data_IF_080171092650
#
_entry.id   IF_080171092650
#
_cell.length_a   1.000
_cell.length_b   1.000
_cell.length_c   1.000
_cell.angle_alpha   90.00
_cell.angle_beta   90.00
_cell.angle_gamma   90.00
#
_symmetry.space_group_name_H-M   'P 1'
#
loop_
_entity.id
_entity.type
_entity.pdbx_description
1 polymer ?
#
# COMPACT_ATOMS: atom_id res chain seq x y z
N UNK A 1 -17.74 -10.55 13.23
CA UNK A 1 -17.14 -9.94 14.40
C UNK A 1 -16.03 -9.67 13.94
N UNK A 2 -15.28 -8.10 14.32
CA UNK A 2 -14.47 -7.32 13.58
C UNK A 2 -12.79 -7.86 14.71
N UNK A 3 -12.03 -8.08 14.22
CA UNK A 3 -10.60 -9.10 15.03
C UNK A 3 -10.28 -7.54 15.74
N UNK A 4 -10.07 -7.14 16.94
CA UNK A 4 -9.75 -5.94 17.57
C UNK A 4 -8.13 -6.04 18.11
N UNK A 5 -7.73 -7.41 18.51
CA UNK A 5 -6.06 -8.20 18.85
C UNK A 5 -5.77 -9.10 18.43
N UNK A 6 -4.69 -8.92 18.13
CA UNK A 6 -3.63 -9.69 17.61
C UNK A 6 -2.81 -10.34 18.59
N UNK A 7 -2.27 -11.10 18.46
CA UNK A 7 -0.83 -11.68 18.91
C UNK A 7 0.07 -11.27 18.36
N UNK A 8 1.12 -10.71 18.89
CA UNK A 8 2.46 -10.20 18.03
C UNK A 8 3.51 -11.23 17.70
N UNK A 9 3.41 -12.63 18.12
CA UNK A 9 3.94 -13.93 17.87
C UNK A 9 3.80 -14.68 16.73
N UNK A 10 2.52 -15.01 16.98
CA UNK A 10 1.82 -16.05 15.68
C UNK A 10 0.84 -15.01 15.04
N UNK A 11 0.45 -14.07 14.95
CA UNK A 11 -0.42 -13.33 14.12
C UNK A 11 -1.51 -13.78 14.25
N UNK A 12 -2.53 -14.39 15.22
CA UNK A 12 -3.67 -14.41 15.40
C UNK A 12 -4.02 -13.83 15.83
N UNK A 13 -5.67 -13.67 15.45
CA UNK A 13 -6.41 -12.15 15.44
C UNK A 13 -7.73 -12.78 16.57
N UNK A 14 -7.73 -11.99 17.36
CA UNK A 14 -8.77 -12.28 18.68
C UNK A 14 -10.17 -10.91 19.08
N UNK A 15 -11.10 -11.52 18.94
CA UNK A 15 -12.25 -10.18 19.11
C UNK A 15 -12.28 -9.58 20.77
N UNK A 16 -13.02 -9.17 20.71
CA UNK A 16 -12.71 -8.02 22.21
C UNK A 16 -13.59 -9.08 23.43
N UNK A 17 -14.38 -9.73 23.02
CA UNK A 17 -14.82 -10.86 24.01
C UNK A 17 -13.84 -11.80 24.30
N UNK A 18 -13.02 -12.64 23.34
CA UNK A 18 -11.96 -13.48 23.47
C UNK A 18 -10.87 -12.73 24.24
N UNK A 19 -10.72 -11.60 24.08
CA UNK A 19 -9.93 -10.41 25.02
C UNK A 19 -9.73 -10.76 26.19
N UNK A 20 -11.38 -10.24 26.73
CA UNK A 20 -11.86 -10.57 28.07
C UNK A 20 -12.18 -11.67 29.13
N UNK A 21 -11.87 -12.66 27.68
CA UNK A 21 -11.82 -14.06 28.66
C UNK A 21 -10.31 -14.16 29.15
N UNK A 22 -9.47 -13.77 28.33
CA UNK A 22 -8.03 -14.19 28.51
C UNK A 22 -7.27 -13.18 27.68
N UNK A 23 -6.71 -12.33 28.15
CA UNK A 23 -5.61 -11.58 27.87
C UNK A 23 -4.62 -12.04 27.13
N UNK A 24 -4.38 -13.51 26.94
CA UNK A 24 -3.04 -14.22 26.28
C UNK A 24 -3.13 -14.77 25.14
N UNK A 25 -2.33 -14.92 24.01
CA UNK A 25 -2.87 -15.82 22.88
C UNK A 25 -3.58 -17.50 23.41
N UNK A 26 -3.78 -17.90 23.10
CA UNK A 26 -4.71 -19.30 23.30
C UNK A 26 -3.54 -20.00 22.50
N UNK A 27 -2.51 -19.85 21.32
CA UNK A 27 -1.87 -20.65 20.73
C UNK A 27 -0.58 -20.82 21.14
N UNK A 28 -0.12 -19.71 22.17
CA UNK A 28 1.10 -19.05 22.58
C UNK A 28 1.51 -18.75 23.47
N UNK A 29 0.41 -18.42 24.24
CA UNK A 29 0.40 -17.65 25.83
C UNK A 29 1.29 -16.32 25.68
N UNK A 30 1.26 -15.64 24.88
CA UNK A 30 2.06 -14.35 24.88
C UNK A 30 0.70 -13.27 24.49
N UNK A 31 1.11 -12.04 25.48
CA UNK A 31 -0.02 -11.32 25.44
C UNK A 31 -0.74 -10.09 24.24
N UNK A 32 -1.81 -10.65 24.00
CA UNK A 32 -2.48 -9.88 23.29
C UNK A 32 -2.51 -8.47 23.01
N UNK A 33 -2.40 -7.64 22.11
CA UNK A 33 -2.37 -6.13 21.95
C UNK A 33 -3.61 -5.69 20.80
N UNK A 34 -3.93 -4.60 21.31
CA UNK A 34 -5.04 -3.99 20.33
C UNK A 34 -4.32 -4.06 19.38
N UNK A 35 -5.58 -4.54 18.06
CA UNK A 35 -4.88 -3.84 16.72
C UNK A 35 -4.97 -2.53 16.08
N UNK A 36 -3.88 -1.75 15.64
CA UNK A 36 -4.44 -0.53 15.62
C UNK A 36 -4.78 -0.44 14.02
N UNK A 37 -5.45 0.17 13.82
CA UNK A 37 -6.26 1.08 12.79
C UNK A 37 -5.46 1.41 11.76
N UNK A 38 -5.88 0.85 10.61
CA UNK A 38 -4.19 0.76 9.48
C UNK A 38 -4.32 2.19 8.77
N UNK A 39 -3.60 2.73 8.75
CA UNK A 39 -2.60 3.97 8.16
C UNK A 39 -3.18 3.74 6.25
N UNK A 40 -3.18 5.02 5.75
CA UNK A 40 -3.87 4.92 4.27
C UNK A 40 -2.27 5.64 3.44
N UNK A 41 -2.02 5.10 2.69
CA UNK A 41 -0.98 5.78 1.65
C UNK A 41 -1.33 5.75 0.48
N UNK A 42 -0.54 7.11 -0.62
CA UNK A 42 -0.43 6.74 -2.08
C UNK A 42 1.40 6.27 -2.08
N UNK A 43 1.38 5.42 -2.60
CA UNK A 43 2.59 4.61 -3.16
C UNK A 43 2.73 5.01 -4.51
N UNK A 44 3.62 6.10 -4.64
CA UNK A 44 4.40 6.96 -6.12
C UNK A 44 4.73 6.38 -6.88
N UNK A 45 4.60 6.29 -8.11
CA UNK A 45 5.74 5.89 -9.08
C UNK A 45 5.89 6.66 -10.34
N UNK A 46 7.04 6.87 -11.09
CA UNK A 46 7.22 7.13 -12.06
C UNK A 46 7.63 6.16 -13.54
N UNK A 47 6.58 6.01 -14.42
CA UNK A 47 6.60 5.07 -15.19
C UNK A 47 7.53 5.05 -16.33
N UNK A 48 8.59 6.38 -15.87
CA UNK A 48 9.58 6.59 -17.55
C UNK A 48 10.74 5.77 -16.38
N UNK A 49 10.92 5.33 -15.04
CA UNK A 49 11.64 4.84 -14.21
C UNK A 49 11.55 3.44 -13.74
N UNK A 50 10.57 3.30 -13.75
CA UNK A 50 9.52 1.99 -13.19
C UNK A 50 8.21 1.63 -14.13
N UNK A 51 8.56 0.74 -15.05
CA UNK A 51 7.87 0.04 -15.94
C UNK A 51 6.75 -0.88 -15.18
N UNK A 52 6.11 0.07 -14.32
CA UNK A 52 5.04 -0.75 -13.29
C UNK A 52 3.50 -1.51 -14.53
N UNK A 53 3.45 -0.60 -15.88
CA UNK A 53 2.03 -1.55 -16.09
C UNK A 53 3.03 -3.09 -16.66
N UNK A 54 4.07 -2.89 -17.50
CA UNK A 54 4.55 -4.31 -18.16
C UNK A 54 4.59 -5.28 -16.69
N UNK A 55 5.25 -4.62 -15.29
CA UNK A 55 5.48 -5.68 -14.09
C UNK A 55 3.92 -6.58 -14.05
N UNK A 56 2.90 -4.85 -13.77
CA UNK A 56 1.35 -5.91 -13.62
C UNK A 56 0.87 -6.96 -14.65
N UNK A 57 1.77 -6.71 -16.09
CA UNK A 57 0.76 -7.24 -16.90
C UNK A 57 1.20 -8.45 -16.99
N UNK A 58 2.34 -9.02 -16.60
CA UNK A 58 3.39 -10.29 -16.89
C UNK A 58 3.24 -10.74 -14.83
N UNK A 59 2.60 -9.99 -13.88
CA UNK A 59 2.54 -10.15 -12.45
C UNK A 59 1.57 -10.36 -11.43
N UNK A 60 0.05 -10.48 -12.44
CA UNK A 60 -0.90 -9.90 -11.88
C UNK A 60 -1.35 -11.39 -10.84
N UNK A 61 -1.87 -11.07 -9.67
CA UNK A 61 -2.24 -11.60 -8.83
C UNK A 61 -0.95 -11.68 -7.65
N UNK A 62 0.32 -11.62 -8.33
CA UNK A 62 1.70 -11.83 -7.15
C UNK A 62 1.85 -10.42 -6.25
N UNK A 63 2.30 -10.26 -5.22
CA UNK A 63 2.90 -9.62 -4.55
C UNK A 63 4.13 -8.46 -5.36
N UNK A 64 3.92 -7.11 -4.62
CA UNK A 64 5.27 -6.27 -5.18
C UNK A 64 5.87 -5.95 -3.94
N UNK A 65 7.35 -5.78 -3.94
CA UNK A 65 7.95 -4.94 -3.37
C UNK A 65 8.25 -3.58 -3.65
N UNK A 66 8.07 -2.87 -2.23
CA UNK A 66 7.76 -1.31 -2.63
C UNK A 66 9.01 -0.72 -1.56
N UNK A 67 9.77 0.27 -2.19
CA UNK A 67 10.78 1.20 -1.12
C UNK A 67 9.93 2.04 -0.29
N UNK A 68 10.31 2.06 0.44
CA UNK A 68 9.73 3.37 1.90
C UNK A 68 11.23 4.26 2.54
N UNK A 69 11.51 4.89 1.42
CA UNK A 69 12.11 5.63 1.59
C UNK A 69 12.56 6.54 2.87
N UNK A 70 10.89 7.30 2.87
CA UNK A 70 10.60 7.92 4.09
C UNK A 70 9.46 7.11 4.94
N UNK A 71 9.05 7.70 5.75
CA UNK A 71 7.76 7.10 6.63
C UNK A 71 8.11 5.65 7.27
N UNK A 72 9.27 5.03 6.84
CA UNK A 72 9.57 3.56 7.48
C UNK A 72 9.24 2.92 8.74
N UNK A 73 9.31 4.20 9.63
CA UNK A 73 8.91 4.27 11.00
C UNK A 73 7.22 3.74 10.95
N UNK A 74 7.03 4.76 10.61
CA UNK A 74 5.08 4.58 10.18
C UNK A 74 4.47 3.83 9.86
N UNK A 75 4.79 3.13 8.34
CA UNK A 75 4.38 2.15 7.57
C UNK A 75 4.22 0.66 8.28
N UNK A 76 3.56 0.08 8.38
CA UNK A 76 3.22 -1.31 8.85
C UNK A 76 2.27 -1.85 8.22
N UNK A 77 2.31 -3.50 8.60
CA UNK A 77 1.68 -4.76 7.73
C UNK A 77 0.41 -4.15 8.38
N UNK A 78 -0.75 -4.32 7.16
CA UNK A 78 -2.08 -3.78 7.82
C UNK A 78 -2.77 -2.78 7.09
N UNK A 79 -1.09 -1.87 6.84
CA UNK A 79 -1.76 -0.54 6.70
C UNK A 79 -2.27 -1.15 4.47
N UNK A 80 -2.79 -0.02 3.99
CA UNK A 80 -3.58 -0.17 3.19
C UNK A 80 -3.01 1.22 1.50
N UNK A 81 -3.03 0.81 0.80
CA UNK A 81 -2.05 1.19 -0.14
C UNK A 81 -2.92 1.95 -1.44
N UNK A 82 -2.54 2.48 -2.12
CA UNK A 82 -3.02 3.39 -3.57
C UNK A 82 -2.01 3.58 -3.96
N UNK A 83 -1.90 2.71 -5.26
CA UNK A 83 -0.70 2.62 -6.23
C UNK A 83 -0.73 3.86 -7.39
N UNK A 84 -0.64 5.09 -7.41
CA UNK A 84 -0.22 6.42 -8.10
C UNK A 84 0.68 6.30 -9.17
N UNK A 85 0.41 6.77 -10.34
CA UNK A 85 1.38 6.97 -11.28
C UNK A 85 1.27 8.59 -11.41
N UNK A 86 2.39 8.71 -11.92
CA UNK A 86 3.37 10.46 -11.92
C UNK A 86 2.98 10.49 -13.63
N UNK A 87 3.21 11.83 -13.75
CA UNK A 87 3.51 11.93 -15.49
C UNK A 87 1.98 12.33 -16.17
N UNK A 88 2.26 12.14 -17.55
CA UNK A 88 0.76 12.53 -18.39
C UNK A 88 0.02 12.25 -18.13
N UNK A 89 -0.27 10.73 -17.97
CA UNK A 89 -1.20 9.76 -17.28
C UNK A 89 -1.18 9.51 -16.19
N UNK A 90 -1.25 10.71 -14.97
CA UNK A 90 -1.24 10.42 -13.93
C UNK A 90 -2.28 10.60 -13.41
N UNK A 91 -2.54 9.81 -12.18
CA UNK A 91 -3.87 9.31 -11.71
C UNK A 91 -3.75 7.83 -10.63
N UNK A 92 -4.58 6.90 -9.80
CA UNK A 92 -4.24 5.94 -9.23
C UNK A 92 -5.13 4.94 -10.11
N UNK A 93 -3.74 3.77 -10.10
CA UNK A 93 -4.31 2.55 -10.90
C UNK A 93 -4.37 1.42 -9.62
N UNK A 94 -4.53 1.09 -8.39
CA UNK A 94 -4.49 -0.23 -7.92
C UNK A 94 -4.42 0.38 -6.40
N UNK A 95 -5.42 -0.58 -5.91
CA UNK A 95 -5.81 -0.89 -4.13
C UNK A 95 -4.97 -2.06 -3.57
N UNK A 96 -4.51 -1.70 -2.81
CA UNK A 96 -3.88 -3.17 -1.95
C UNK A 96 -3.52 -2.98 -0.49
N UNK A 97 -2.94 -3.86 0.13
CA UNK A 97 -2.72 -4.20 1.27
C UNK A 97 -0.95 -4.33 1.60
N UNK A 98 -0.74 -3.72 3.03
CA UNK A 98 0.72 -3.74 2.80
C UNK A 98 1.00 -5.07 3.63
N UNK A 99 1.67 -6.40 3.25
CA UNK A 99 1.56 -7.64 3.91
C UNK A 99 2.97 -7.63 4.90
N UNK A 100 3.60 -6.53 4.97
CA UNK A 100 5.00 -6.85 6.12
C UNK A 100 5.16 -5.74 5.99
N UNK A 101 6.34 -5.74 7.82
CA UNK A 101 6.79 -4.56 8.01
C UNK A 101 7.81 -3.84 7.56
N UNK A 102 8.04 -2.75 7.77
CA UNK A 102 9.54 -2.29 6.78
C UNK A 102 10.89 -3.10 7.25
N UNK A 103 11.53 -3.33 5.99
CA UNK A 103 12.58 -4.57 6.58
C UNK A 103 13.55 -3.97 5.17
N UNK A 104 14.62 -4.04 5.52
CA UNK A 104 15.88 -3.85 4.37
C UNK A 104 15.62 -5.63 3.34
N UNK A 105 15.73 -5.39 2.44
CA UNK A 105 15.63 -6.57 1.75
C UNK A 105 16.23 -5.91 0.08
N UNK A 106 16.72 -6.57 -0.14
CA UNK A 106 17.37 -6.69 -2.06
C UNK A 106 15.89 -6.61 -2.54
N UNK A 107 15.71 -6.18 -3.91
CA UNK A 107 14.54 -6.22 -4.78
C UNK A 107 15.01 -7.62 -5.53
N UNK A 108 13.48 -7.82 -5.71
CA UNK A 108 13.30 -9.49 -6.28
C UNK A 108 14.03 -9.25 -7.69
N UNK A 109 14.60 -10.13 -8.15
CA UNK A 109 15.36 -10.35 -9.85
C UNK A 109 14.08 -9.92 -10.60
N UNK A 110 13.08 -10.62 -10.60
CA UNK A 110 11.91 -10.51 -11.41
C UNK A 110 11.18 -9.12 -11.53
N UNK A 111 10.78 -8.49 -10.51
CA UNK A 111 10.93 -6.93 -10.36
C UNK A 111 12.03 -6.08 -11.15
N UNK A 112 13.33 -6.35 -10.66
CA UNK A 112 14.37 -5.67 -11.18
C UNK A 112 14.68 -5.77 -12.54
N UNK A 113 14.07 -6.57 -13.57
CA UNK A 113 13.60 -6.45 -14.62
C UNK A 113 12.82 -5.02 -15.52
N UNK A 114 12.28 -4.63 -14.49
CA UNK A 114 11.35 -3.28 -15.24
C UNK A 114 11.41 -1.94 -14.78
N UNK A 115 12.33 -1.60 -14.15
CA UNK A 115 13.34 -1.23 -13.47
C UNK A 115 13.99 -0.44 -14.62
N UNK A 116 14.38 0.91 -15.23
CA UNK A 116 14.67 1.68 -16.36
C UNK A 116 16.34 2.42 -15.91
N UNK A 117 16.24 2.54 -14.34
CA UNK A 117 17.43 3.14 -13.72
C UNK A 117 17.76 2.27 -12.64
N UNK A 118 18.98 2.04 -12.79
CA UNK A 118 19.92 1.29 -11.78
C UNK A 118 20.09 1.90 -10.76
N UNK A 119 20.26 3.07 -10.67
CA UNK A 119 20.51 3.75 -9.21
C UNK A 119 19.34 3.43 -8.40
N UNK A 120 18.39 3.63 -9.08
CA UNK A 120 16.86 3.63 -8.04
C UNK A 120 16.75 2.20 -7.70
N UNK A 121 17.34 1.46 -8.16
CA UNK A 121 17.55 -0.42 -7.62
C UNK A 121 18.04 -0.15 -6.78
N UNK A 122 19.63 0.01 -6.65
CA UNK A 122 20.26 -0.02 -5.36
C UNK A 122 20.04 0.60 -4.04
N UNK A 123 18.78 1.60 -4.43
CA UNK A 123 18.29 2.06 -2.65
C UNK A 123 17.44 0.77 -1.87
N UNK A 124 16.96 -0.13 -2.92
CA UNK A 124 16.54 -1.44 -1.97
C UNK A 124 17.89 -1.97 -1.05
N UNK A 125 19.03 -1.70 -1.12
CA UNK A 125 20.27 -2.17 -0.50
C UNK A 125 20.32 -1.35 0.89
N UNK A 126 19.94 -0.54 1.06
CA UNK A 126 20.36 0.45 1.85
C UNK A 126 19.27 1.03 2.56
N UNK A 127 17.95 1.20 2.17
CA UNK A 127 16.61 1.37 1.95
C UNK A 127 16.26 0.56 2.42
N UNK A 128 14.97 0.41 4.21
CA UNK A 128 13.63 -0.35 3.88
C UNK A 128 12.73 -0.74 2.70
N UNK A 129 12.01 -1.78 2.39
CA UNK A 129 10.98 -2.23 1.69
C UNK A 129 9.68 -3.06 2.56
N UNK A 130 8.96 -2.80 2.17
CA UNK A 130 7.53 -3.74 2.11
C UNK A 130 7.31 -4.46 1.10
N UNK A 131 6.27 -5.35 1.39
CA UNK A 131 5.67 -6.32 0.54
C UNK A 131 4.20 -5.84 0.07
N UNK A 132 3.74 -5.61 -0.67
CA UNK A 132 2.26 -5.02 -1.22
C UNK A 132 1.62 -6.29 -1.85
N UNK A 133 0.00 -6.37 -1.54
CA UNK A 133 -0.53 -7.64 -2.38
C UNK A 133 -1.90 -6.27 -2.65
N UNK A 134 -1.93 -6.81 -4.12
CA UNK A 134 -2.94 -5.55 -4.87
C UNK A 134 -4.58 -6.53 -4.94
N UNK A 135 -5.30 -5.45 -4.06
CA UNK A 135 -6.97 -6.24 -4.12
C UNK A 135 -7.51 -6.07 -5.24
N UNK A 136 -7.36 -4.61 -5.95
CA UNK A 136 -8.14 -3.99 -6.95
C UNK A 136 -6.93 -3.72 -8.70
N UNK A 137 -6.55 -4.29 -9.37
CA UNK A 137 -5.83 -3.20 -10.20
C UNK A 137 -6.74 -2.77 -11.51
N UNK A 138 -6.89 -0.89 -11.83
CA UNK A 138 -7.81 -0.98 -13.01
C UNK A 138 -7.17 0.22 -13.76
N UNK A 139 -6.20 -0.87 -14.73
CA UNK A 139 -5.51 0.04 -15.49
C UNK A 139 -6.23 0.28 -16.75
N UNK A 140 -7.21 -0.19 -17.39
CA UNK A 140 -7.79 0.02 -17.96
C UNK A 140 -8.95 1.03 -18.40
N UNK A 141 -9.08 1.64 -16.79
CA UNK A 141 -10.18 2.56 -16.15
C UNK A 141 -9.45 3.14 -14.99
N UNK A 142 -8.64 4.06 -15.12
CA UNK A 142 -8.17 4.29 -14.02
C UNK A 142 -8.60 5.76 -13.29
N UNK A 143 -8.79 6.30 -12.46
CA UNK A 143 -8.66 7.22 -12.05
C UNK A 143 -7.86 8.35 -12.20
N UNK A 144 -8.04 8.97 -13.12
CA UNK A 144 -7.14 9.98 -13.53
C UNK A 144 -7.07 11.18 -13.02
N UNK A 145 -6.17 11.98 -12.50
CA UNK A 145 -5.71 13.06 -11.85
C UNK A 145 -6.60 14.10 -12.07
N UNK A 146 -6.95 14.27 -13.08
CA UNK A 146 -8.16 14.95 -13.91
C UNK A 146 -9.55 14.77 -12.90
N UNK A 147 -9.84 13.63 -12.89
CA UNK A 147 -11.07 13.80 -12.22
C UNK A 147 -10.84 13.76 -10.59
N UNK A 148 -9.59 13.14 -10.28
CA UNK A 148 -9.29 13.53 -9.17
C UNK A 148 -9.83 14.72 -8.70
N UNK A 149 -9.01 16.12 -9.43
CA UNK A 149 -9.27 17.65 -9.01
C UNK A 149 -10.72 17.76 -9.09
N UNK A 150 -11.51 17.29 -9.98
CA UNK A 150 -13.09 17.46 -9.87
C UNK A 150 -13.45 17.09 -9.03
N UNK A 151 -12.93 16.29 -8.29
CA UNK A 151 -14.10 15.48 -7.15
C UNK A 151 -13.44 16.33 -5.28
N UNK A 152 -14.46 16.97 -5.20
CA UNK A 152 -14.82 17.79 -3.90
C UNK A 152 -13.72 16.95 -2.97
N UNK A 153 -13.66 15.52 -2.49
CA UNK A 153 -13.19 15.28 -1.68
C UNK A 153 -11.56 14.33 -2.04
N UNK A 154 -11.22 14.55 -3.39
CA UNK A 154 -10.12 14.27 -3.40
C UNK A 154 -9.08 15.42 -4.32
N UNK A 155 -9.57 16.32 -4.71
CA UNK A 155 -9.20 17.69 -4.94
C UNK A 155 -7.92 18.23 -3.78
N UNK A 156 -8.17 17.67 -2.60
CA UNK A 156 -7.07 17.99 -1.38
C UNK A 156 -6.15 16.62 -1.02
N UNK A 157 -6.18 15.82 -2.02
CA UNK A 157 -5.39 15.24 -1.92
C UNK A 157 -4.28 15.81 -2.20
N UNK A 158 -2.63 15.15 -1.27
CA UNK A 158 -1.35 15.45 -0.82
C UNK A 158 -0.51 15.17 -2.17
N UNK A 159 -0.78 14.49 -3.21
CA UNK A 159 0.23 13.80 -4.61
C UNK A 159 -0.29 14.83 -5.44
N UNK A 160 -1.82 15.52 -5.44
CA UNK A 160 -2.04 16.50 -6.57
C UNK A 160 -1.11 17.89 -5.93
N UNK A 161 -0.67 17.98 -5.16
CA UNK A 161 0.49 19.23 -4.82
C UNK A 161 1.88 19.22 -5.65
N UNK A 162 1.95 18.14 -6.39
CA UNK A 162 3.51 17.81 -6.07
C UNK A 162 3.95 17.29 -5.78
N UNK A 163 3.89 16.52 -4.76
CA UNK A 163 4.87 15.85 -3.92
C UNK A 163 5.73 15.24 -4.57
N UNK A 164 7.28 15.48 -4.09
CA UNK A 164 8.43 14.82 -4.60
C UNK A 164 8.90 13.38 -3.49
N UNK A 165 7.89 12.05 -3.53
CA UNK A 165 8.01 11.24 -2.43
C UNK A 165 7.15 9.93 -2.84
N UNK A 166 8.00 8.73 -2.85
CA UNK A 166 7.49 7.45 -2.77
C UNK A 166 6.07 6.82 -2.26
N UNK A 167 5.91 7.27 -0.75
CA UNK A 167 5.16 7.06 0.09
C UNK A 167 4.67 8.11 0.69
N UNK A 168 3.51 8.59 0.62
CA UNK A 168 2.22 9.89 0.84
C UNK A 168 1.52 9.48 2.19
N UNK A 169 1.39 10.04 3.01
CA UNK A 169 0.47 9.20 4.01
C UNK A 169 -0.91 10.04 3.35
N UNK A 170 -2.39 9.84 3.58
CA UNK A 170 -3.50 10.30 3.32
C UNK A 170 -4.15 9.95 4.89
N UNK A 171 -5.65 10.47 4.63
CA UNK A 171 -6.70 10.37 5.70
C UNK A 171 -7.26 9.34 5.14
N UNK A 172 -7.98 8.79 5.85
CA UNK A 172 -9.14 7.67 5.68
C UNK A 172 -10.56 7.87 4.50
N UNK A 173 -10.51 9.25 4.62
CA UNK A 173 -11.44 10.02 3.84
C UNK A 173 -11.22 9.70 2.17
N UNK A 174 -10.01 9.94 1.83
CA UNK A 174 -9.38 9.85 0.62
C UNK A 174 -9.74 8.24 0.02
N UNK A 175 -9.00 7.40 0.98
CA UNK A 175 -9.31 5.71 0.81
C UNK A 175 -10.83 5.36 0.50
N UNK A 176 -11.68 5.93 1.40
CA UNK A 176 -13.02 5.42 1.22
C UNK A 176 -13.48 6.28 0.06
N UNK A 177 -13.29 7.93 -0.73
CA UNK A 177 -14.07 7.90 -1.83
C UNK A 177 -13.13 7.55 -2.82
N UNK A 178 -12.08 6.64 -2.63
CA UNK A 178 -11.37 5.72 -4.03
C UNK A 178 -12.38 4.63 -3.72
N UNK A 179 -12.57 4.22 -2.81
CA UNK A 179 -13.70 3.03 -2.80
C UNK A 179 -14.63 3.11 -3.37
N UNK A 180 -15.78 4.15 -3.11
CA UNK A 180 -16.43 4.24 -3.36
C UNK A 180 -16.74 4.87 -5.11
N UNK A 181 -15.61 5.34 -5.72
CA UNK A 181 -15.23 5.74 -7.52
C UNK A 181 -14.85 4.53 -7.81
N UNK A 182 -13.90 3.83 -7.19
CA UNK A 182 -14.12 2.42 -7.83
C UNK A 182 -14.82 1.26 -7.68
N UNK A 183 -16.41 1.17 -6.75
CA UNK A 183 -17.12 0.42 -6.81
C UNK A 183 -18.03 0.50 -8.51
N UNK A 184 -18.40 1.68 -8.67
CA UNK A 184 -19.09 2.02 -10.00
C UNK A 184 -18.14 1.99 -11.09
N UNK A 185 -16.69 1.92 -10.81
CA UNK A 185 -15.93 1.24 -12.00
C UNK A 185 -16.29 -0.29 -12.12
N UNK A 186 -16.85 -0.88 -12.95
CA UNK A 186 -16.92 -2.23 -13.52
C UNK A 186 -15.97 -2.39 -14.44
N UNK A 187 -15.07 -3.55 -14.43
CA UNK A 187 -14.08 -4.51 -15.45
C UNK A 187 -15.00 -3.84 -17.27
#
# INVERSE_FOLDING_TARGET
MIPEYECPKCGEKFTDEQYKESRFCSECGTLLRKCRPPRYWIFQFNPRKYRWFDWIKENEGKTEQWLTSQHSKEIHKGDKVVVWASGPKAGVYAIGEILTNPKRKPLNQEQKKYWNIKTDVFKFLSNKSVIVKYSKIITDNPLLKGECEQDPILSGMPVLKGIQATNIPIGKRYWDRILELLHGRVL
#
